data_IF_866353708408
#
_entry.id   IF_866353708408
#
_cell.length_a   1.000
_cell.length_b   1.000
_cell.length_c   1.000
_cell.angle_alpha   90.00
_cell.angle_beta   90.00
_cell.angle_gamma   90.00
#
_symmetry.space_group_name_H-M   'P 1'
#
loop_
_entity.id
_entity.type
_entity.pdbx_description
1 polymer ?
#
# COMPACT_ATOMS: atom_id res chain seq x y z
N UNK A 1 -5.50 -23.79 3.53
CA UNK A 1 -4.60 -24.39 2.38
C UNK A 1 -3.02 -23.90 2.53
N UNK A 2 -2.30 -24.96 2.68
CA UNK A 2 -1.08 -24.77 2.34
C UNK A 2 -0.43 -24.47 0.99
N UNK A 3 -1.38 -23.62 0.26
CA UNK A 3 -0.79 -23.24 -0.70
C UNK A 3 -0.54 -24.06 -1.94
N UNK A 4 -1.59 -25.00 -2.37
CA UNK A 4 -1.79 -25.17 -3.17
C UNK A 4 -3.36 -25.85 -3.62
N UNK A 5 -3.50 -26.31 -4.67
CA UNK A 5 -3.29 -27.57 -5.23
C UNK A 5 -2.14 -27.58 -6.22
N UNK A 6 -0.70 -27.99 -6.09
CA UNK A 6 0.15 -28.15 -7.19
C UNK A 6 0.57 -29.24 -7.57
N UNK A 7 0.56 -29.95 -8.93
CA UNK A 7 0.82 -31.09 -9.22
C UNK A 7 2.45 -31.28 -8.96
N UNK A 8 3.14 -30.53 -8.84
CA UNK A 8 4.36 -30.93 -8.60
C UNK A 8 4.86 -30.47 -6.97
N UNK A 9 4.00 -30.02 -6.41
CA UNK A 9 4.27 -29.62 -5.03
C UNK A 9 4.75 -28.21 -4.71
N UNK A 10 4.74 -27.60 -5.75
CA UNK A 10 5.36 -26.38 -5.98
C UNK A 10 4.07 -25.33 -5.39
N UNK A 11 4.35 -25.65 -3.89
CA UNK A 11 3.32 -24.51 -2.89
C UNK A 11 3.77 -23.24 -3.00
N UNK A 12 2.78 -22.12 -2.74
CA UNK A 12 2.83 -20.71 -3.12
C UNK A 12 1.77 -19.89 -1.77
N UNK A 13 2.28 -19.05 -1.60
CA UNK A 13 1.54 -18.09 -1.18
C UNK A 13 0.54 -17.58 -1.83
N UNK A 14 -0.79 -17.35 -1.37
CA UNK A 14 -1.58 -16.17 -2.09
C UNK A 14 -2.22 -15.43 -1.73
N UNK A 15 -2.02 -14.23 -2.61
CA UNK A 15 -3.40 -13.02 -1.59
C UNK A 15 -4.30 -13.65 -0.85
N UNK A 16 -5.14 -14.21 -1.34
CA UNK A 16 -6.65 -15.20 -1.10
C UNK A 16 -6.45 -16.91 -0.57
N UNK A 17 -6.20 -17.07 0.41
CA UNK A 17 -6.46 -18.25 0.87
C UNK A 17 -7.91 -19.13 1.65
N UNK A 18 -8.01 -20.34 0.42
CA UNK A 18 -9.28 -20.89 1.28
C UNK A 18 -8.56 -21.95 2.05
N UNK A 19 -9.41 -22.30 3.25
CA UNK A 19 -9.38 -23.48 4.40
C UNK A 19 -10.57 -24.13 3.87
N UNK A 20 -10.27 -25.21 3.56
CA UNK A 20 -11.70 -26.09 2.93
C UNK A 20 -11.76 -27.03 4.52
N UNK A 21 -11.31 -27.13 5.22
CA UNK A 21 -11.73 -27.94 6.33
C UNK A 21 -12.52 -27.15 7.64
N UNK A 22 -11.94 -26.24 7.46
CA UNK A 22 -12.95 -25.06 8.46
C UNK A 22 -13.79 -23.53 7.95
N UNK A 23 -14.19 -24.10 6.53
CA UNK A 23 -14.58 -23.07 5.35
C UNK A 23 -14.61 -21.99 6.14
N UNK A 24 -13.33 -21.23 5.35
CA UNK A 24 -12.57 -20.04 5.78
C UNK A 24 -11.60 -19.35 5.17
N UNK A 25 -12.61 -17.94 4.57
CA UNK A 25 -11.24 -17.29 2.86
C UNK A 25 -10.77 -16.51 4.14
N UNK A 26 -9.46 -16.74 4.02
CA UNK A 26 -8.02 -16.07 4.90
C UNK A 26 -7.78 -14.92 3.52
N UNK A 27 -7.68 -14.04 4.01
CA UNK A 27 -7.04 -12.84 3.46
C UNK A 27 -5.41 -12.38 4.07
N UNK A 28 -4.46 -12.96 3.52
CA UNK A 28 -3.09 -12.78 3.56
C UNK A 28 -2.21 -11.10 3.52
N UNK A 29 -1.37 -10.74 3.67
CA UNK A 29 -0.59 -9.70 4.22
C UNK A 29 -0.41 -9.27 2.43
N UNK A 30 -0.29 -9.88 1.47
CA UNK A 30 -0.31 -9.33 -0.02
C UNK A 30 -1.46 -9.09 -0.79
N UNK A 31 -2.85 -9.97 0.18
CA UNK A 31 -4.17 -9.32 -0.34
C UNK A 31 -4.34 -7.91 -0.12
N UNK A 32 -3.55 -7.24 1.53
CA UNK A 32 -3.99 -5.69 1.82
C UNK A 32 -2.87 -5.06 1.05
N UNK A 33 -2.11 -5.53 0.47
CA UNK A 33 -0.59 -4.87 0.10
C UNK A 33 -1.38 -4.31 -1.17
N UNK A 34 -1.73 -5.54 -2.23
CA UNK A 34 -2.01 -5.19 -3.64
C UNK A 34 -3.40 -4.58 -3.49
N UNK A 35 -4.25 -4.22 -2.51
CA UNK A 35 -5.07 -3.83 -2.32
C UNK A 35 -5.15 -1.98 -1.45
N UNK A 36 -3.78 -1.26 -1.35
CA UNK A 36 -3.23 0.01 -1.17
C UNK A 36 -3.34 0.36 -2.64
N UNK A 37 -2.71 -0.23 -3.35
CA UNK A 37 -2.45 -0.17 -4.86
C UNK A 37 -3.79 0.29 -5.56
N UNK A 38 -4.49 -1.15 -6.01
CA UNK A 38 -5.25 -1.53 -6.89
C UNK A 38 -6.30 -0.71 -6.53
N UNK A 39 -6.92 -0.44 -5.04
CA UNK A 39 -8.04 0.60 -4.89
C UNK A 39 -8.02 2.06 -5.26
N UNK A 40 -6.60 2.11 -5.21
CA UNK A 40 -6.76 4.00 -5.09
C UNK A 40 -5.70 4.56 -6.25
N UNK A 41 -4.73 3.33 -7.34
CA UNK A 41 -4.09 4.03 -8.27
C UNK A 41 -5.23 3.89 -9.90
N UNK A 42 -5.41 4.54 -10.54
CA UNK A 42 -6.55 4.47 -11.43
C UNK A 42 -5.70 4.10 -12.87
N UNK A 43 -6.09 2.73 -13.52
CA UNK A 43 -5.18 2.80 -15.18
C UNK A 43 -5.10 4.01 -15.74
N UNK A 44 -3.49 4.57 -16.13
CA UNK A 44 -3.01 5.89 -16.78
C UNK A 44 -2.80 6.84 -16.05
N UNK A 45 -2.79 6.17 -14.21
CA UNK A 45 -2.29 7.30 -13.31
C UNK A 45 -0.57 7.35 -13.64
N UNK A 46 0.22 8.32 -13.33
CA UNK A 46 1.44 8.42 -13.56
C UNK A 46 2.47 8.79 -12.50
N UNK A 47 3.41 8.04 -12.38
CA UNK A 47 4.34 8.06 -10.97
C UNK A 47 4.43 9.59 -10.33
N UNK A 48 4.38 10.31 -9.54
CA UNK A 48 5.08 11.55 -9.69
C UNK A 48 6.31 11.52 -8.48
N UNK A 49 7.38 12.17 -8.45
CA UNK A 49 8.52 12.69 -8.02
C UNK A 49 8.17 12.68 -6.38
N UNK A 50 8.47 11.53 -5.86
CA UNK A 50 8.54 11.85 -4.40
C UNK A 50 9.78 11.63 -3.47
N UNK A 51 9.94 12.16 -2.03
CA UNK A 51 11.03 11.61 -1.30
C UNK A 51 11.30 11.42 0.07
N UNK A 52 11.63 10.70 0.74
CA UNK A 52 11.63 10.65 1.80
C UNK A 52 13.38 10.98 2.57
N UNK A 53 13.38 11.49 3.78
CA UNK A 53 14.19 11.84 4.86
C UNK A 53 14.74 10.70 5.27
N UNK A 54 13.51 9.44 5.73
CA UNK A 54 14.05 8.65 6.75
C UNK A 54 14.21 7.38 5.56
N UNK A 55 14.64 6.58 5.85
CA UNK A 55 15.53 5.54 4.91
C UNK A 55 14.54 4.53 5.51
N UNK A 56 13.68 4.57 6.64
CA UNK A 56 12.69 3.01 7.10
C UNK A 56 11.47 3.43 6.61
N UNK A 57 11.41 4.73 6.06
CA UNK A 57 9.89 5.05 5.04
C UNK A 57 10.18 4.54 3.70
N UNK A 58 9.28 3.81 3.39
CA UNK A 58 9.11 3.83 2.21
C UNK A 58 7.83 4.08 1.16
N UNK A 59 7.98 4.65 -0.01
CA UNK A 59 7.10 5.51 -0.43
C UNK A 59 6.70 5.53 -1.88
N UNK A 60 5.72 5.71 -2.56
CA UNK A 60 5.72 5.94 -4.03
C UNK A 60 4.29 6.89 -4.22
N UNK A 61 4.27 8.32 -4.97
CA UNK A 61 3.28 8.83 -5.30
C UNK A 61 2.89 8.42 -6.75
N UNK A 62 1.66 8.83 -6.92
CA UNK A 62 0.77 8.83 -8.09
C UNK A 62 0.20 10.06 -8.66
N UNK A 63 -0.25 10.33 -10.05
CA UNK A 63 -1.13 11.22 -10.03
C UNK A 63 -2.43 10.89 -11.01
N UNK A 64 -3.42 10.67 -10.45
CA UNK A 64 -4.53 10.01 -11.72
C UNK A 64 -4.93 10.28 -12.30
N UNK A 65 -5.53 10.09 -13.15
CA UNK A 65 -6.11 10.85 -14.68
C UNK A 65 -6.86 11.86 -14.77
N UNK A 66 -7.66 12.27 -13.33
CA UNK A 66 -8.64 13.24 -13.02
C UNK A 66 -7.82 14.33 -12.03
N UNK A 67 -6.59 13.87 -12.18
CA UNK A 67 -5.67 15.24 -10.61
C UNK A 67 -5.91 14.22 -9.46
N UNK A 68 -6.44 13.22 -9.19
CA UNK A 68 -6.13 12.91 -8.12
C UNK A 68 -4.94 12.74 -7.83
N UNK A 69 -4.61 13.16 -6.39
CA UNK A 69 -2.79 12.27 -5.73
C UNK A 69 -2.88 11.34 -4.89
N UNK A 70 -1.82 10.49 -5.23
CA UNK A 70 -2.28 9.33 -4.37
C UNK A 70 -0.80 8.88 -3.74
N UNK A 71 -0.43 8.90 -2.41
CA UNK A 71 0.86 8.09 -2.21
C UNK A 71 0.33 7.13 -1.40
N UNK A 72 1.03 6.22 -1.25
CA UNK A 72 1.23 4.58 -0.50
C UNK A 72 2.88 5.11 -0.01
N UNK A 73 2.48 5.09 1.75
CA UNK A 73 3.84 4.97 2.65
C UNK A 73 3.94 3.45 3.47
N UNK A 74 5.15 2.90 3.36
CA UNK A 74 4.90 2.01 3.74
C UNK A 74 5.96 2.36 5.21
N UNK A 75 6.38 1.87 6.47
CA UNK A 75 6.92 1.27 7.52
C UNK A 75 7.78 0.74 7.51
N UNK A 76 8.84 0.29 7.33
CA UNK A 76 9.68 -0.84 7.33
C UNK A 76 9.96 -1.07 8.80
N UNK A 77 10.10 -0.79 9.93
CA UNK A 77 10.54 -0.94 10.99
C UNK A 77 9.22 -1.69 11.71
N UNK A 78 9.82 -1.97 12.74
CA UNK A 78 8.98 -2.93 13.92
C UNK A 78 8.84 -2.08 14.81
N UNK A 79 9.06 -0.77 14.77
CA UNK A 79 8.39 0.21 15.78
C UNK A 79 7.32 1.56 14.99
N UNK A 80 6.06 2.06 16.08
CA UNK A 80 5.97 3.25 14.98
C UNK A 80 6.39 4.14 14.84
N UNK A 81 6.32 4.81 12.93
CA UNK A 81 6.63 6.01 12.95
C UNK A 81 5.81 6.81 12.62
N UNK A 82 6.19 8.32 12.83
CA UNK A 82 5.35 9.24 13.03
C UNK A 82 6.38 10.58 11.64
N UNK A 83 5.88 10.49 10.71
CA UNK A 83 6.23 11.90 9.67
C UNK A 83 5.08 12.42 9.21
N UNK A 84 5.66 13.63 8.32
CA UNK A 84 5.34 14.66 7.81
C UNK A 84 4.90 14.31 6.15
N UNK A 85 3.71 14.36 5.54
CA UNK A 85 3.59 14.44 4.24
C UNK A 85 3.28 16.21 3.88
N UNK A 86 4.44 16.36 2.90
CA UNK A 86 4.35 17.85 2.41
C UNK A 86 4.38 17.75 1.15
N UNK A 87 2.98 18.38 0.40
CA UNK A 87 2.71 18.70 -0.93
C UNK A 87 2.17 20.26 -1.03
N UNK A 88 3.51 21.46 -1.34
CA UNK A 88 3.20 22.72 -1.89
C UNK A 88 2.59 23.37 -0.18
N UNK A 89 1.20 23.76 -0.21
CA UNK A 89 1.06 24.20 0.62
C UNK A 89 0.02 23.29 1.61
N UNK A 90 0.16 21.67 1.54
CA UNK A 90 -0.61 21.16 2.12
C UNK A 90 0.45 19.94 2.83
N UNK A 91 0.00 19.93 4.10
CA UNK A 91 1.06 19.26 4.90
C UNK A 91 -0.31 18.20 5.47
N UNK A 92 0.30 16.78 6.06
CA UNK A 92 -0.35 16.19 6.81
C UNK A 92 0.59 15.09 7.71
N UNK A 93 0.71 15.03 9.08
CA UNK A 93 0.85 14.31 9.97
C UNK A 93 0.46 13.39 10.19
N UNK A 94 1.32 12.39 10.21
CA UNK A 94 1.21 10.34 10.09
C UNK A 94 1.82 9.89 10.74
N UNK A 95 0.81 8.65 11.91
CA UNK A 95 1.47 8.10 12.16
C UNK A 95 1.28 6.65 11.96
N UNK A 96 2.28 6.18 11.52
CA UNK A 96 2.42 4.51 10.47
C UNK A 96 2.43 3.43 12.15
N UNK A 97 1.68 2.64 11.84
CA UNK A 97 2.01 1.55 12.80
C UNK A 97 3.38 0.41 12.46
N UNK A 98 3.88 -0.27 13.36
CA UNK A 98 4.94 -1.17 12.66
C UNK A 98 4.57 -2.01 11.78
N UNK A 99 5.25 -2.05 10.85
CA UNK A 99 5.04 -3.00 9.73
C UNK A 99 4.12 -2.75 8.65
N UNK A 100 3.38 -1.21 9.02
CA UNK A 100 2.44 -1.13 8.21
C UNK A 100 2.18 0.10 7.22
N UNK A 101 1.48 -0.54 6.22
CA UNK A 101 1.19 0.80 5.55
C UNK A 101 0.04 1.83 5.37
N UNK A 102 -0.17 2.78 4.85
CA UNK A 102 -1.17 4.01 4.65
C UNK A 102 -1.55 4.53 3.25
N UNK A 103 -2.31 4.76 2.56
CA UNK A 103 -2.49 5.67 1.71
C UNK A 103 -2.98 6.74 1.39
N UNK A 104 -2.58 7.57 1.20
CA UNK A 104 -3.44 8.94 0.86
C UNK A 104 -3.69 9.27 -0.10
N UNK A 105 -5.27 9.77 0.25
CA UNK A 105 -5.68 10.82 -1.21
C UNK A 105 -5.93 12.17 -1.17
N UNK A 106 -5.66 13.09 -1.94
CA UNK A 106 -5.81 14.52 -1.84
C UNK A 106 -5.95 15.24 -3.27
N UNK A 107 -6.22 16.04 -3.14
CA UNK A 107 -6.43 17.09 -4.58
C UNK A 107 -5.58 18.40 -4.52
N UNK A 108 -4.61 18.83 -5.72
CA UNK A 108 -4.43 20.04 -5.04
C UNK A 108 -5.03 21.47 -5.76
N UNK A 109 -5.69 22.19 -5.18
CA UNK A 109 -6.46 23.15 -5.57
C UNK A 109 -5.69 24.23 -6.90
N UNK A 110 -6.64 24.55 -7.96
CA UNK A 110 -6.25 25.08 -9.23
C UNK A 110 -6.27 26.52 -8.84
N UNK A 111 -4.41 27.05 -9.00
CA UNK A 111 -4.58 28.25 -9.05
C UNK A 111 -5.22 29.30 -9.62
#
# INVERSE_FOLDING_TARGET
SEGGPNHQGNLCEAPIQYDAQNDVLRRNHSWYGIGHFCRYVRPGARVMLSSSYDNLLEEVGFVNPDGERVLVVYNRDVQERRCRVLDGDKEIALTLPPSGASTLLWRQESI
#
